data_IF_940176648816
#
_entry.id   IF_940176648816
#
_cell.length_a   1.000
_cell.length_b   1.000
_cell.length_c   1.000
_cell.angle_alpha   90.00
_cell.angle_beta   90.00
_cell.angle_gamma   90.00
#
_symmetry.space_group_name_H-M   'P 1'
#
loop_
_entity.id
_entity.type
_entity.pdbx_description
1 polymer ?
#
# COMPACT_ATOMS: atom_id res chain seq x y z
N UNK A 1 29.58 18.12 13.48
CA UNK A 1 29.55 17.31 12.02
C UNK A 1 29.98 16.16 12.38
N UNK A 2 28.05 15.43 12.13
CA UNK A 2 28.13 14.07 12.25
C UNK A 2 27.74 13.03 11.25
N UNK A 3 28.31 12.46 11.06
CA UNK A 3 28.29 11.34 9.79
C UNK A 3 26.71 10.77 9.57
N UNK A 4 25.92 11.36 8.29
CA UNK A 4 24.85 10.54 8.26
C UNK A 4 25.63 9.70 7.34
N UNK A 5 25.75 8.46 7.89
CA UNK A 5 26.31 7.18 6.91
C UNK A 5 24.81 6.55 6.36
N UNK A 6 24.37 7.31 5.26
CA UNK A 6 22.99 6.66 4.49
C UNK A 6 23.51 5.43 4.67
N UNK A 7 22.78 4.73 5.68
CA UNK A 7 22.77 2.86 5.08
C UNK A 7 22.24 2.35 3.68
N UNK A 8 23.25 2.56 2.64
CA UNK A 8 23.10 1.97 1.70
C UNK A 8 22.67 0.91 1.93
N UNK A 9 21.41 0.19 1.56
CA UNK A 9 20.60 -1.15 1.38
C UNK A 9 21.51 -2.06 0.37
N UNK A 10 22.02 -3.04 0.39
CA UNK A 10 22.06 -3.90 -0.32
C UNK A 10 20.73 -4.66 -1.41
N UNK A 11 21.07 -4.66 -2.97
CA UNK A 11 19.74 -4.95 -3.71
C UNK A 11 18.73 -5.58 -3.43
N UNK A 12 19.72 -6.81 -2.49
CA UNK A 12 18.41 -7.78 -2.15
C UNK A 12 17.86 -7.67 -0.84
N UNK A 13 18.40 -6.64 -0.13
CA UNK A 13 17.80 -5.71 1.34
C UNK A 13 16.16 -5.03 0.53
N UNK A 14 16.94 -4.30 -0.78
CA UNK A 14 15.84 -3.25 -1.09
C UNK A 14 14.72 -4.34 -1.80
N UNK A 15 14.70 -5.06 -2.26
CA UNK A 15 13.99 -6.22 -3.34
C UNK A 15 12.99 -6.56 -1.89
N UNK A 16 13.50 -7.52 -0.80
CA UNK A 16 12.81 -7.82 0.56
C UNK A 16 12.13 -6.81 0.95
N UNK A 17 12.27 -5.97 1.35
CA UNK A 17 11.67 -4.73 2.30
C UNK A 17 10.38 -4.21 0.95
N UNK A 18 10.84 -3.98 -0.43
CA UNK A 18 9.66 -3.83 -1.00
C UNK A 18 8.85 -4.30 -1.30
N UNK A 19 9.23 -5.81 -1.56
CA UNK A 19 8.11 -6.61 -1.94
C UNK A 19 6.97 -7.82 -0.45
N UNK A 20 7.44 -7.32 0.47
CA UNK A 20 7.16 -7.17 2.06
C UNK A 20 6.22 -6.55 2.28
N UNK A 21 6.57 -5.33 1.61
CA UNK A 21 5.84 -4.26 2.30
C UNK A 21 4.42 -3.86 0.97
N UNK A 22 4.72 -4.15 0.11
CA UNK A 22 3.50 -4.42 -1.27
C UNK A 22 2.81 -5.38 -1.23
N UNK A 23 3.21 -6.43 -0.65
CA UNK A 23 2.28 -8.13 -0.14
C UNK A 23 1.43 -7.65 1.06
N UNK A 24 1.95 -7.12 1.80
CA UNK A 24 1.46 -6.97 3.17
C UNK A 24 -0.08 -5.31 2.83
N UNK A 25 0.45 -4.55 1.81
CA UNK A 25 -0.44 -3.15 1.62
C UNK A 25 -1.98 -4.48 0.64
N UNK A 26 -1.30 -4.67 -0.46
CA UNK A 26 -2.31 -6.19 -1.11
C UNK A 26 -3.24 -7.00 -0.65
N UNK A 27 -2.83 -7.11 0.73
CA UNK A 27 -3.64 -8.22 1.57
C UNK A 27 -4.43 -6.89 2.51
N UNK A 28 -4.05 -5.29 3.26
CA UNK A 28 -4.75 -4.72 3.25
C UNK A 28 -5.91 -4.55 2.39
N UNK A 29 -5.49 -3.80 1.03
CA UNK A 29 -7.21 -3.66 0.35
C UNK A 29 -7.61 -4.78 -0.12
N UNK A 30 -7.12 -5.96 0.08
CA UNK A 30 -8.18 -6.71 -0.39
C UNK A 30 -9.27 -6.96 0.45
N UNK A 31 -8.73 -6.88 1.94
CA UNK A 31 -9.61 -7.08 3.06
C UNK A 31 -10.61 -6.01 2.87
N UNK A 32 -10.04 -4.66 2.85
CA UNK A 32 -11.11 -3.67 2.84
C UNK A 32 -11.91 -3.98 1.73
N UNK A 33 -11.63 -4.27 0.23
CA UNK A 33 -12.82 -4.66 -0.18
C UNK A 33 -13.99 -5.47 0.13
N UNK A 34 -13.38 -6.40 0.84
CA UNK A 34 -14.32 -7.45 0.67
C UNK A 34 -15.46 -6.34 2.70
N UNK A 35 -14.28 -5.65 3.41
CA UNK A 35 -14.99 -5.22 4.13
C UNK A 35 -16.52 -4.26 4.03
N UNK A 36 -15.93 -3.49 2.97
CA UNK A 36 -16.87 -2.89 1.94
C UNK A 36 -18.12 -3.09 1.20
N UNK A 37 -17.72 -4.24 0.81
CA UNK A 37 -18.63 -5.13 0.23
C UNK A 37 -20.11 -4.75 0.12
N UNK A 38 -20.44 -5.04 1.84
CA UNK A 38 -22.59 -4.78 2.14
C UNK A 38 -22.86 -3.53 1.95
N UNK A 39 -21.67 -2.63 2.09
CA UNK A 39 -22.52 -1.20 2.42
C UNK A 39 -22.12 0.05 1.25
N UNK A 40 -21.11 -0.03 1.07
CA UNK A 40 -20.22 0.88 -0.58
C UNK A 40 -19.67 0.15 -1.28
N UNK A 41 -20.34 -0.18 -2.34
CA UNK A 41 -19.98 -1.15 -3.37
C UNK A 41 -18.96 -0.08 -4.22
N UNK A 42 -19.35 1.38 -4.36
CA UNK A 42 -18.46 2.00 -4.46
C UNK A 42 -16.75 1.73 -4.26
N UNK A 43 -16.81 2.15 -2.88
CA UNK A 43 -15.31 1.91 -2.17
C UNK A 43 -15.03 0.63 -2.38
N UNK A 44 -15.93 -0.25 -2.49
CA UNK A 44 -15.31 -1.43 -2.58
C UNK A 44 -14.53 -1.94 -4.12
N UNK A 45 -14.90 -0.89 -5.09
CA UNK A 45 -14.68 -1.23 -6.42
C UNK A 45 -12.99 -0.52 -6.52
N UNK A 46 -13.26 0.87 -5.61
CA UNK A 46 -11.73 1.54 -5.39
C UNK A 46 -10.49 0.74 -4.79
N UNK A 47 -11.13 -0.15 -3.35
CA UNK A 47 -9.78 -1.13 -2.91
C UNK A 47 -9.25 -1.81 -4.15
N UNK A 48 -10.28 -2.41 -4.31
CA UNK A 48 -10.11 -3.66 -5.10
C UNK A 48 -9.32 -3.13 -6.33
N UNK A 49 -9.29 -1.72 -7.29
CA UNK A 49 -8.15 -1.17 -8.19
C UNK A 49 -6.95 -1.03 -7.31
N UNK A 50 -7.24 -0.62 -6.40
CA UNK A 50 -5.60 -0.09 -5.71
C UNK A 50 -5.12 -1.63 -5.64
N UNK A 51 -5.84 -2.83 -4.71
CA UNK A 51 -5.08 -3.98 -4.65
C UNK A 51 -4.54 -4.91 -6.09
N UNK A 52 -5.38 -4.17 -7.26
CA UNK A 52 -4.24 -4.44 -8.57
C UNK A 52 -3.43 -3.70 -9.59
N UNK A 53 -3.15 -2.56 -8.50
CA UNK A 53 -2.00 -2.07 -8.60
C UNK A 53 -1.04 -2.63 -7.95
N UNK A 54 -1.15 -2.92 -6.74
CA UNK A 54 -0.40 -3.60 -5.69
C UNK A 54 0.25 -4.92 -6.75
N UNK A 55 -0.50 -5.65 -7.29
CA UNK A 55 0.18 -6.64 -7.60
C UNK A 55 0.50 -6.60 -9.14
N UNK A 56 0.68 -5.77 -9.43
CA UNK A 56 1.40 -5.11 -11.29
C UNK A 56 2.78 -5.32 -10.44
N UNK A 57 2.85 -3.96 -9.22
CA UNK A 57 3.79 -3.73 -8.65
C UNK A 57 4.81 -4.88 -7.92
N UNK A 58 4.09 -6.07 -7.77
CA UNK A 58 4.79 -6.88 -7.28
C UNK A 58 5.70 -7.48 -8.28
N UNK A 59 5.05 -7.82 -9.21
CA UNK A 59 5.21 -8.14 -10.68
C UNK A 59 6.50 -7.50 -11.17
N UNK A 60 6.47 -6.52 -10.88
CA UNK A 60 7.68 -5.71 -11.77
C UNK A 60 8.75 -5.64 -10.75
N UNK A 61 8.23 -6.09 -9.26
CA UNK A 61 9.58 -6.07 -8.23
C UNK A 61 10.07 -7.55 -8.57
N UNK A 62 9.29 -8.13 -8.35
CA UNK A 62 9.44 -9.86 -9.46
C UNK A 62 10.81 -9.94 -10.90
N UNK A 63 10.23 -9.17 -11.40
CA UNK A 63 10.87 -9.05 -12.92
C UNK A 63 12.03 -8.24 -12.84
N UNK A 64 12.63 -6.96 -11.87
CA UNK A 64 13.51 -6.31 -11.05
C UNK A 64 14.63 -7.41 -10.73
N UNK A 65 14.03 -8.68 -10.03
CA UNK A 65 14.78 -9.66 -9.06
C UNK A 65 15.36 -10.05 -10.19
N UNK A 66 14.77 -10.73 -10.76
CA UNK A 66 15.15 -11.65 -12.02
C UNK A 66 16.08 -11.10 -12.88
N UNK A 67 16.03 -9.73 -13.34
CA UNK A 67 17.32 -9.08 -13.81
C UNK A 67 18.45 -8.91 -13.40
N UNK A 68 18.19 -9.27 -11.96
CA UNK A 68 19.43 -9.23 -11.33
C UNK A 68 19.65 -10.50 -10.50
N UNK A 69 19.26 -11.68 -11.05
CA UNK A 69 19.24 -12.76 -10.43
C UNK A 69 19.06 -13.14 -9.14
N UNK A 70 18.35 -12.11 -8.24
CA UNK A 70 18.10 -12.33 -6.86
C UNK A 70 16.82 -12.75 -6.36
N UNK A 71 16.16 -13.41 -7.73
CA UNK A 71 14.50 -14.24 -7.82
C UNK A 71 14.46 -14.57 -6.45
N UNK A 72 15.58 -15.76 -6.50
CA UNK A 72 15.89 -17.00 -4.64
C UNK A 72 15.39 -16.05 -3.55
N UNK A 73 16.38 -14.65 -3.78
CA UNK A 73 16.34 -14.12 -2.44
C UNK A 73 15.03 -13.61 -1.71
N UNK A 74 14.11 -13.52 -2.94
CA UNK A 74 12.85 -12.59 -2.33
C UNK A 74 12.21 -14.41 -1.66
N UNK A 75 11.95 -13.75 -0.27
CA UNK A 75 11.00 -14.66 -0.04
C UNK A 75 9.74 -14.13 -0.15
N UNK A 76 9.10 -15.08 -0.96
CA UNK A 76 7.67 -15.06 -1.39
C UNK A 76 6.93 -15.21 0.69
N UNK A 77 6.34 -13.93 1.09
CA UNK A 77 5.98 -13.37 2.28
C UNK A 77 4.69 -14.79 2.27
N UNK A 78 5.17 -15.82 3.06
CA UNK A 78 3.78 -16.94 2.84
C UNK A 78 2.51 -15.82 3.39
N UNK A 79 1.64 -15.70 2.28
CA UNK A 79 0.05 -14.80 2.49
C UNK A 79 -0.35 -15.06 4.22
N UNK A 80 0.02 -14.31 5.23
CA UNK A 80 0.10 -14.58 6.73
C UNK A 80 -1.74 -14.55 6.30
N UNK A 81 -1.82 -15.92 6.71
CA UNK A 81 -3.28 -16.41 7.17
C UNK A 81 -3.81 -15.30 7.93
N UNK A 82 -5.12 -14.80 7.60
CA UNK A 82 -5.56 -13.79 8.47
C UNK A 82 -5.30 -14.06 9.99
N UNK A 83 -3.95 -13.08 10.72
CA UNK A 83 -4.54 -13.16 12.13
C UNK A 83 -6.11 -12.41 12.48
N UNK A 84 -6.79 -13.33 12.43
CA UNK A 84 -8.45 -12.97 13.12
C UNK A 84 -8.26 -12.45 14.82
N UNK A 85 -6.84 -12.15 15.08
CA UNK A 85 -6.40 -11.44 15.98
C UNK A 85 -6.12 -9.65 15.63
N UNK A 86 -7.63 -9.51 15.76
CA UNK A 86 -8.17 -7.98 15.28
C UNK A 86 -9.18 -7.57 16.56
N UNK A 87 -9.33 -7.30 17.84
CA UNK A 87 -9.73 -6.40 18.68
C UNK A 87 -11.15 -5.69 18.24
N UNK A 88 -11.39 -5.95 17.17
CA UNK A 88 -12.03 -5.11 15.75
C UNK A 88 -13.77 -5.99 16.13
N UNK A 89 -15.17 -5.96 16.77
CA UNK A 89 -15.73 -6.73 16.84
C UNK A 89 -16.68 -6.86 15.68
N UNK A 90 -16.04 -6.54 14.48
CA UNK A 90 -17.06 -6.52 12.98
C UNK A 90 -16.02 -6.54 11.82
N UNK A 91 -16.03 -7.28 10.93
CA UNK A 91 -15.26 -8.07 9.79
C UNK A 91 -15.73 -6.94 8.80
N UNK A 92 -17.05 -6.33 8.60
CA UNK A 92 -17.28 -5.81 7.62
C UNK A 92 -17.97 -4.47 8.10
N UNK A 93 -17.89 -2.94 7.61
CA UNK A 93 -18.52 -1.62 8.08
C UNK A 93 -19.58 -1.78 8.02
N UNK A 94 -20.38 -1.34 8.84
CA UNK A 94 -21.76 -1.30 9.30
C UNK A 94 -22.57 -0.31 9.47
N UNK A 95 -21.93 0.86 9.63
CA UNK A 95 -22.55 2.37 9.75
C UNK A 95 -21.09 3.50 8.60
N UNK A 96 -21.47 4.25 8.70
CA UNK A 96 -20.94 5.59 7.67
C UNK A 96 -19.88 5.85 8.88
N UNK A 97 -19.75 5.90 9.83
CA UNK A 97 -18.84 6.45 10.78
C UNK A 97 -17.54 5.82 10.58
N UNK A 98 -18.13 4.16 10.94
CA UNK A 98 -16.79 3.35 10.77
C UNK A 98 -16.20 3.21 9.39
N UNK A 99 -16.89 3.38 8.69
CA UNK A 99 -16.86 3.53 7.00
C UNK A 99 -15.53 5.01 6.70
N UNK A 100 -16.05 5.86 7.10
CA UNK A 100 -14.94 6.87 7.51
C UNK A 100 -13.71 6.68 8.58
N UNK A 101 -13.78 6.40 9.20
CA UNK A 101 -12.55 6.01 10.33
C UNK A 101 -11.65 4.80 9.25
N UNK A 102 -12.49 4.19 8.61
CA UNK A 102 -11.41 3.05 8.25
C UNK A 102 -10.80 3.71 6.63
N UNK A 103 -11.83 4.74 5.87
CA UNK A 103 -11.02 5.17 5.04
C UNK A 103 -9.88 6.19 5.32
N UNK A 104 -9.63 7.18 6.33
CA UNK A 104 -8.82 7.78 6.99
C UNK A 104 -7.62 6.94 7.75
N UNK A 105 -7.78 5.63 8.10
CA UNK A 105 -7.01 4.57 8.30
C UNK A 105 -6.50 4.43 7.23
N UNK A 106 -6.81 4.02 5.77
CA UNK A 106 -6.57 3.58 4.35
C UNK A 106 -5.70 4.58 3.79
N UNK A 107 -5.70 5.75 4.19
CA UNK A 107 -5.18 7.15 3.74
C UNK A 107 -3.82 7.36 4.30
N UNK A 108 -3.70 7.00 5.77
CA UNK A 108 -2.64 7.74 6.54
C UNK A 108 -2.10 6.21 6.18
N UNK A 109 -1.98 5.11 6.22
CA UNK A 109 -1.25 3.64 5.63
C UNK A 109 -0.84 4.13 4.05
N UNK A 110 -1.41 4.91 3.38
CA UNK A 110 -0.98 4.89 1.68
C UNK A 110 -0.04 6.11 1.56
N UNK A 111 0.15 6.75 2.50
CA UNK A 111 0.99 8.28 2.80
C UNK A 111 2.50 7.52 3.52
N UNK A 112 2.10 6.46 4.69
CA UNK A 112 3.15 5.83 5.02
C UNK A 112 3.73 5.14 3.94
N UNK A 113 3.20 4.08 3.55
CA UNK A 113 3.81 3.61 1.71
C UNK A 113 4.59 4.80 1.11
N UNK A 114 4.34 5.77 0.94
CA UNK A 114 4.37 6.57 -0.25
C UNK A 114 6.00 7.34 0.57
N UNK A 115 5.90 7.23 2.39
CA UNK A 115 7.02 7.75 2.61
C UNK A 115 8.37 6.46 2.78
N UNK A 116 7.95 5.23 3.00
CA UNK A 116 8.36 4.12 2.88
C UNK A 116 9.61 4.11 1.59
N UNK A 117 8.69 4.22 0.37
CA UNK A 117 9.51 3.60 -0.87
C UNK A 117 9.92 5.25 -1.43
N UNK A 118 9.79 6.29 -0.75
CA UNK A 118 10.87 7.60 -0.74
C UNK A 118 12.14 7.56 0.11
N UNK A 119 12.10 6.82 1.02
CA UNK A 119 12.84 6.25 2.02
C UNK A 119 13.75 4.93 0.98
N UNK A 120 13.18 4.14 0.54
CA UNK A 120 13.32 3.34 -0.07
C UNK A 120 14.90 3.82 -1.32
N UNK A 121 14.10 4.71 -2.10
CA UNK A 121 14.75 5.00 -2.87
C UNK A 121 16.45 6.12 -2.73
N UNK A 122 15.60 6.75 -1.87
CA UNK A 122 16.86 7.55 -1.19
C UNK A 122 18.00 6.79 -0.53
N UNK A 123 17.79 5.18 0.29
CA UNK A 123 18.83 4.81 -0.17
C UNK A 123 19.41 3.74 -0.70
N UNK A 124 18.86 3.59 -1.82
CA UNK A 124 19.24 2.90 -3.38
C UNK A 124 20.64 3.05 -3.76
N UNK A 125 21.45 2.16 -3.28
CA UNK A 125 23.13 1.71 -4.28
C UNK A 125 22.80 1.50 -5.29
N UNK A 126 21.60 1.10 -5.92
CA UNK A 126 21.56 -0.40 -7.06
C UNK A 126 21.31 1.04 -8.49
N UNK A 127 21.74 1.53 -9.48
CA UNK A 127 21.25 1.62 -10.51
C UNK A 127 20.16 0.90 -11.23
N UNK A 128 20.33 0.01 -11.39
CA UNK A 128 18.77 -0.64 -12.09
C UNK A 128 17.77 -0.65 -11.30
N UNK A 129 17.72 -0.57 -10.10
CA UNK A 129 16.24 -0.43 -8.92
C UNK A 129 15.91 1.31 -9.02
N UNK A 130 17.20 2.07 -9.35
CA UNK A 130 16.31 3.27 -9.07
C UNK A 130 15.27 3.73 -9.95
N UNK A 131 15.28 3.40 -11.73
CA UNK A 131 14.26 4.16 -12.11
C UNK A 131 12.65 3.18 -11.87
N UNK A 132 13.03 1.76 -11.80
CA UNK A 132 11.56 1.51 -10.90
C UNK A 132 10.94 1.63 -9.34
N UNK A 133 11.92 2.29 -8.65
CA UNK A 133 11.12 2.81 -7.30
C UNK A 133 11.35 4.28 -7.35
N UNK A 134 11.39 5.16 -8.25
CA UNK A 134 11.08 6.56 -9.00
C UNK A 134 9.77 6.05 -9.24
N UNK A 135 9.49 5.17 -10.51
CA UNK A 135 8.67 5.11 -10.89
C UNK A 135 7.26 4.47 -9.34
N UNK A 136 7.32 3.82 -9.01
CA UNK A 136 6.99 3.41 -7.64
C UNK A 136 6.29 4.59 -6.75
N UNK A 137 6.98 5.37 -6.32
CA UNK A 137 7.05 6.89 -5.71
C UNK A 137 5.85 7.10 -6.37
N UNK A 138 5.65 7.64 -7.50
CA UNK A 138 5.13 8.61 -8.48
C UNK A 138 3.78 7.46 -8.35
N UNK A 139 3.95 6.63 -8.58
CA UNK A 139 2.38 5.38 -8.34
C UNK A 139 1.69 5.78 -6.94
N UNK A 140 2.46 5.97 -5.88
CA UNK A 140 1.84 5.79 -4.78
C UNK A 140 1.61 7.28 -4.13
N UNK A 141 2.21 8.35 -5.00
CA UNK A 141 1.49 9.61 -4.84
C UNK A 141 0.02 9.81 -5.25
N UNK A 142 0.07 9.53 -6.67
CA UNK A 142 -1.42 8.75 -7.43
C UNK A 142 -2.10 7.80 -6.25
N UNK A 143 -2.01 7.18 -6.10
CA UNK A 143 -2.51 6.33 -5.02
C UNK A 143 -2.99 7.02 -3.75
N UNK A 144 -1.98 7.99 -3.13
CA UNK A 144 -2.37 8.83 -1.84
C UNK A 144 -3.28 9.92 -2.46
N UNK A 145 -3.51 10.48 -3.66
CA UNK A 145 -4.05 11.73 -4.13
C UNK A 145 -5.40 11.53 -4.44
N UNK A 146 -5.90 10.03 -5.06
CA UNK A 146 -7.08 8.97 -5.14
C UNK A 146 -7.68 8.78 -4.04
N UNK A 147 -7.26 8.67 -3.07
CA UNK A 147 -7.86 8.29 -1.79
C UNK A 147 -8.28 9.46 -1.02
N UNK A 148 -7.55 10.77 -0.34
CA UNK A 148 -7.46 11.90 -0.31
C UNK A 148 -8.76 12.37 -0.91
N UNK A 149 -8.69 12.69 -2.31
CA UNK A 149 -9.95 13.12 -3.19
C UNK A 149 -11.42 12.35 -2.69
N UNK A 150 -10.69 10.64 -2.51
CA UNK A 150 -12.16 9.70 -2.48
C UNK A 150 -12.75 10.01 -0.95
N UNK A 151 -11.66 10.58 0.04
CA UNK A 151 -12.61 10.66 1.14
C UNK A 151 -13.04 11.81 0.91
N UNK A 152 -12.36 13.22 0.87
CA UNK A 152 -13.01 14.31 1.01
C UNK A 152 -14.45 14.18 0.04
N UNK A 153 -14.53 13.85 -0.85
CA UNK A 153 -15.64 13.90 -1.97
C UNK A 153 -16.92 12.74 -0.74
N UNK A 154 -16.57 11.86 0.11
CA UNK A 154 -17.31 11.16 0.79
C UNK A 154 -18.00 12.13 2.44
N UNK A 155 -17.00 12.89 2.44
CA UNK A 155 -17.26 13.21 3.71
C UNK A 155 -18.10 14.71 3.47
N UNK A 156 -18.29 15.68 2.27
CA UNK A 156 -19.03 16.67 2.05
C UNK A 156 -20.47 15.78 1.24
N UNK A 157 -20.42 14.48 0.80
CA UNK A 157 -21.66 14.11 0.75
C UNK A 157 -22.76 13.61 1.81
N UNK A 158 -22.20 13.00 3.11
CA UNK A 158 -22.33 12.63 4.23
C UNK A 158 -22.66 13.94 5.19
N UNK A 159 -22.25 15.37 5.05
CA UNK A 159 -22.51 16.29 5.30
C UNK A 159 -23.78 16.82 4.79
N UNK A 160 -23.89 16.69 3.22
CA UNK A 160 -25.15 17.00 3.03
C UNK A 160 -26.31 16.62 3.15
N UNK A 161 -26.26 15.06 3.96
CA UNK A 161 -27.16 14.35 3.80
C UNK A 161 -28.37 14.62 5.47
N UNK A 162 -27.49 15.06 6.08
CA UNK A 162 -27.80 15.34 7.54
C UNK A 162 -27.87 16.75 7.87
N UNK A 163 -28.16 17.68 6.82
CA UNK A 163 -28.64 18.91 6.85
C UNK A 163 -30.26 18.78 6.70
#
# INVERSE_FOLDING_TARGET
MDKTQSLLLLPYEQLTLANAHEAAELQRYRRLTLSFLPQAPQTSRLMATLGLQCEKRLELLRQAARCLELEACIKETPVCAPSFAWAQRHFFVVDDFMGDQVIEQAVRAAVESKNFFEWLLNTNATPELHQPLVNFVEEKEGECRVLLEFWEQRRVSVMNQRA
#
